data_IF_456627937382
#
_entry.id   IF_456627937382
#
_cell.length_a   1.000
_cell.length_b   1.000
_cell.length_c   1.000
_cell.angle_alpha   90.00
_cell.angle_beta   90.00
_cell.angle_gamma   90.00
#
_symmetry.space_group_name_H-M   'P 1'
#
loop_
_entity.id
_entity.type
_entity.pdbx_description
1 polymer ?
#
# COMPACT_ATOMS: atom_id res chain seq x y z
N UNK A 1 -21.81 0.48 2.20
CA UNK A 1 -21.22 1.23 0.71
C UNK A 1 -20.42 0.74 1.03
N UNK A 2 -19.41 0.55 -0.39
CA UNK A 2 -17.85 0.15 -0.40
C UNK A 2 -17.30 1.57 0.30
N UNK A 3 -16.41 1.54 1.00
CA UNK A 3 -15.54 2.98 1.84
C UNK A 3 -14.15 2.75 1.67
N UNK A 4 -13.61 1.47 1.29
CA UNK A 4 -12.67 1.30 1.16
C UNK A 4 -12.10 1.07 -0.32
N UNK A 5 -10.72 1.46 -1.10
CA UNK A 5 -10.79 0.67 -2.70
C UNK A 5 -9.55 0.62 -2.33
N UNK A 6 -9.65 -1.44 -2.91
CA UNK A 6 -7.96 -1.84 -3.36
C UNK A 6 -8.06 -2.74 -5.11
N UNK A 7 -7.01 -2.37 -5.34
CA UNK A 7 -6.52 -2.63 -6.60
C UNK A 7 -5.65 -4.15 -6.52
N UNK A 8 -5.96 -4.72 -7.39
CA UNK A 8 -5.20 -6.21 -7.59
C UNK A 8 -5.04 -6.10 -9.27
N UNK A 9 -3.84 -6.76 -9.79
CA UNK A 9 -3.50 -7.09 -10.57
C UNK A 9 -2.10 -7.71 -10.80
N UNK A 10 -1.75 -8.29 -12.13
CA UNK A 10 -0.35 -8.75 -12.58
C UNK A 10 0.63 -8.19 -11.73
N UNK A 11 1.73 -8.58 -11.04
CA UNK A 11 2.99 -7.41 -11.12
C UNK A 11 3.62 -6.64 -12.43
N UNK A 12 3.67 -5.74 -12.32
CA UNK A 12 4.39 -4.47 -13.15
C UNK A 12 2.75 -4.01 -14.50
N UNK A 13 2.03 -4.64 -13.86
CA UNK A 13 0.92 -3.57 -14.80
C UNK A 13 0.94 -1.93 -14.69
N UNK A 14 1.57 -1.82 -13.45
CA UNK A 14 1.68 -0.04 -13.24
C UNK A 14 0.46 0.26 -12.01
N UNK A 15 0.30 -0.48 -11.23
CA UNK A 15 -0.79 -0.35 -9.99
C UNK A 15 -0.24 0.97 -9.26
N UNK A 16 1.35 0.70 -9.05
CA UNK A 16 1.66 2.01 -8.33
C UNK A 16 1.46 3.56 -9.00
N UNK A 17 1.40 3.15 -9.94
CA UNK A 17 1.51 4.63 -11.24
C UNK A 17 0.26 5.43 -10.79
N UNK A 18 -1.04 4.20 -10.65
CA UNK A 18 -2.26 4.43 -10.93
C UNK A 18 -2.30 5.10 -9.64
N UNK A 19 -2.01 4.38 -8.49
CA UNK A 19 -1.91 5.26 -7.02
C UNK A 19 -1.61 6.97 -7.47
N UNK A 20 -0.43 6.70 -7.61
CA UNK A 20 0.15 7.88 -7.43
C UNK A 20 -0.77 8.85 -8.20
N UNK A 21 -1.08 8.72 -9.50
CA UNK A 21 -1.90 9.24 -10.44
C UNK A 21 -3.70 9.86 -9.36
N UNK A 22 -3.60 8.74 -9.02
CA UNK A 22 -5.18 9.08 -8.27
C UNK A 22 -4.96 10.03 -6.80
N UNK A 23 -3.68 9.89 -6.32
CA UNK A 23 -3.43 10.65 -4.99
C UNK A 23 -3.38 11.89 -5.38
N UNK A 24 -2.69 12.57 -6.42
CA UNK A 24 -2.54 13.54 -7.26
C UNK A 24 -3.65 14.05 -7.37
N UNK A 25 -4.75 13.57 -7.93
CA UNK A 25 -6.29 14.18 -8.07
C UNK A 25 -6.58 14.50 -6.52
N UNK A 26 -6.97 13.54 -5.91
CA UNK A 26 -7.21 13.61 -4.63
C UNK A 26 -6.62 15.04 -4.08
N UNK A 27 -5.66 15.24 -3.42
CA UNK A 27 -4.81 16.33 -3.46
C UNK A 27 -4.78 17.33 -3.87
N UNK A 28 -5.05 17.48 -5.54
CA UNK A 28 -5.81 18.81 -5.89
C UNK A 28 -7.49 19.08 -5.72
N UNK A 29 -8.01 17.74 -5.67
CA UNK A 29 -9.15 18.33 -4.69
C UNK A 29 -9.27 18.53 -3.70
N UNK A 30 -8.50 19.37 -2.77
CA UNK A 30 -8.32 19.40 -1.59
C UNK A 30 -8.19 18.15 -0.68
N UNK A 31 -8.34 16.85 -0.64
CA UNK A 31 -8.54 15.91 0.08
C UNK A 31 -6.98 15.74 0.48
N UNK A 32 -6.68 15.42 2.11
CA UNK A 32 -5.81 15.26 2.54
C UNK A 32 -5.59 13.62 2.50
N UNK A 33 -4.69 13.49 1.93
CA UNK A 33 -3.60 12.18 1.26
C UNK A 33 -2.43 12.38 2.18
N UNK A 34 -2.50 10.91 2.74
CA UNK A 34 -1.27 10.30 3.56
C UNK A 34 -1.18 8.96 2.91
N UNK A 35 0.04 8.64 3.46
CA UNK A 35 0.58 7.23 2.75
C UNK A 35 1.76 6.80 2.75
N UNK A 36 2.12 5.75 2.13
CA UNK A 36 3.39 5.17 1.38
C UNK A 36 3.13 4.30 0.46
N UNK A 37 4.19 4.32 -0.71
CA UNK A 37 3.97 3.37 -1.45
C UNK A 37 5.63 3.08 -1.83
N UNK A 38 5.83 1.57 -2.80
CA UNK A 38 7.00 1.13 -2.81
C UNK A 38 7.30 0.95 -4.20
N UNK A 39 8.82 1.59 -4.22
CA UNK A 39 9.43 1.88 -5.44
C UNK A 39 10.43 0.59 -5.80
N UNK A 40 10.62 0.10 -6.81
CA UNK A 40 11.95 -0.70 -7.38
C UNK A 40 12.87 -0.26 -7.37
N UNK A 41 13.78 -0.25 -6.45
CA UNK A 41 15.21 0.23 -7.23
C UNK A 41 16.10 -0.57 -7.86
N UNK A 42 16.80 -0.05 -8.76
CA UNK A 42 17.52 -0.93 -9.81
C UNK A 42 18.68 0.15 -9.94
N UNK A 43 19.95 -1.04 -10.12
CA UNK A 43 21.39 -0.26 -10.15
C UNK A 43 21.99 -0.99 -11.22
N UNK A 44 22.68 0.01 -12.13
CA UNK A 44 23.27 -0.90 -13.26
C UNK A 44 22.08 -2.04 -14.03
N UNK A 45 21.19 -1.49 -14.41
CA UNK A 45 19.86 -2.31 -15.02
C UNK A 45 19.72 -3.53 -14.35
N UNK A 46 19.87 -3.85 -13.10
CA UNK A 46 19.65 -4.81 -12.42
C UNK A 46 18.62 -4.42 -11.21
N UNK A 47 18.19 -5.29 -10.82
CA UNK A 47 17.05 -4.65 -9.60
C UNK A 47 17.83 -5.02 -8.56
N UNK A 48 17.96 -4.20 -7.47
CA UNK A 48 18.44 -4.31 -6.08
C UNK A 48 17.59 -4.49 -5.45
N UNK A 49 16.51 -4.28 -5.01
CA UNK A 49 15.72 -4.10 -3.71
C UNK A 49 14.07 -3.45 -4.29
N UNK A 50 13.57 -3.22 -2.94
CA UNK A 50 12.27 -1.99 -2.79
C UNK A 50 13.05 -1.11 -1.71
N UNK A 51 12.24 0.13 -2.34
CA UNK A 51 12.39 1.19 -0.98
C UNK A 51 10.60 1.81 -0.91
N UNK A 52 10.56 1.75 0.25
CA UNK A 52 9.09 2.57 0.82
C UNK A 52 9.36 3.88 0.71
N UNK A 53 8.48 5.21 0.17
CA UNK A 53 8.23 5.91 -0.25
C UNK A 53 7.17 6.39 0.49
N UNK A 54 7.13 7.73 1.60
CA UNK A 54 5.96 8.30 2.09
C UNK A 54 5.89 9.66 1.16
N UNK A 55 4.13 9.58 1.12
CA UNK A 55 3.59 10.70 0.37
C UNK A 55 4.03 12.17 1.35
N UNK A 56 4.88 12.04 2.30
CA UNK A 56 5.61 13.48 2.69
C UNK A 56 6.92 13.32 2.13
N UNK A 57 7.55 12.76 1.29
CA UNK A 57 8.79 12.31 0.89
C UNK A 57 9.96 11.71 1.74
N UNK A 58 9.66 11.55 2.96
CA UNK A 58 10.46 10.71 3.54
C UNK A 58 10.48 8.80 2.63
N UNK A 59 11.87 8.30 2.75
CA UNK A 59 12.12 7.53 1.73
C UNK A 59 13.18 6.77 2.58
N UNK A 60 12.81 5.08 2.54
CA UNK A 60 13.99 4.45 3.38
C UNK A 60 13.81 2.75 2.49
N UNK A 61 14.86 2.09 2.85
CA UNK A 61 14.98 0.70 2.23
C UNK A 61 13.47 -0.16 2.88
N UNK A 62 13.15 -0.63 1.75
CA UNK A 62 12.24 -2.16 2.43
C UNK A 62 12.75 -3.17 2.38
N UNK A 63 13.64 -3.38 1.27
CA UNK A 63 14.36 -5.05 1.17
C UNK A 63 15.34 -4.72 0.52
N UNK A 64 16.37 -5.11 0.22
CA UNK A 64 17.50 -5.61 -0.65
C UNK A 64 18.12 -6.94 -0.72
N UNK A 65 18.85 -6.92 -1.96
CA UNK A 65 19.60 -7.94 -2.28
C UNK A 65 20.68 -8.28 -1.47
N UNK A 66 20.35 -9.69 -0.34
CA UNK A 66 21.11 -10.02 0.61
C UNK A 66 22.47 -10.75 -0.20
N UNK A 67 23.66 -9.99 0.13
CA UNK A 67 24.80 -10.97 -0.30
C UNK A 67 25.23 -12.21 0.67
N UNK A 68 25.10 -11.98 1.80
CA UNK A 68 25.40 -12.69 3.12
C UNK A 68 24.54 -12.58 4.00
N UNK A 69 23.52 -13.55 4.50
CA UNK A 69 22.90 -13.74 5.94
C UNK A 69 23.50 -13.33 7.28
N UNK A 70 23.12 -12.76 7.97
CA UNK A 70 23.97 -13.26 9.75
C UNK A 70 22.90 -13.91 10.10
N UNK A 71 23.49 -15.01 10.54
CA UNK A 71 22.89 -15.75 11.25
C UNK A 71 21.88 -15.60 12.61
N UNK A 72 20.67 -15.48 11.61
CA UNK A 72 18.98 -15.29 12.52
C UNK A 72 17.95 -14.36 11.90
N UNK A 73 18.68 -14.13 10.86
CA UNK A 73 17.88 -12.52 9.63
C UNK A 73 16.96 -13.69 9.07
N UNK A 74 16.94 -14.91 8.82
CA UNK A 74 16.57 -15.87 7.68
C UNK A 74 14.69 -15.88 7.41
N UNK A 75 14.42 -15.13 8.41
CA UNK A 75 12.79 -15.56 8.26
C UNK A 75 12.35 -14.16 7.92
N UNK A 76 13.00 -13.16 7.41
CA UNK A 76 11.98 -11.84 6.59
C UNK A 76 12.98 -12.16 5.26
N UNK A 77 13.03 -13.29 4.82
CA UNK A 77 13.53 -13.16 3.47
C UNK A 77 12.50 -13.30 2.58
N UNK A 78 12.21 -13.21 1.00
CA UNK A 78 11.91 -13.58 -0.17
C UNK A 78 12.67 -13.30 -1.48
N UNK A 79 12.61 -14.99 -1.88
CA UNK A 79 13.62 -15.25 -2.82
C UNK A 79 15.16 -14.71 -2.06
N UNK A 80 15.53 -13.82 -3.04
CA UNK A 80 16.90 -13.02 -3.21
C UNK A 80 16.91 -11.82 -2.39
N UNK A 81 15.53 -11.63 -1.52
CA UNK A 81 15.45 -10.25 -1.14
C UNK A 81 15.19 -10.63 0.69
N UNK A 82 16.28 -9.55 1.16
CA UNK A 82 15.99 -9.63 2.85
C UNK A 82 15.23 -8.29 2.80
N UNK A 83 13.96 -8.51 3.73
CA UNK A 83 13.66 -7.47 4.46
C UNK A 83 13.88 -6.96 5.23
N UNK A 84 14.02 -5.56 5.26
CA UNK A 84 14.12 -4.75 6.72
C UNK A 84 12.83 -4.48 7.25
N UNK A 85 12.92 -5.05 8.42
CA UNK A 85 11.04 -4.68 9.46
C UNK A 85 11.68 -3.27 9.91
N UNK A 86 12.64 -3.37 10.59
CA UNK A 86 12.29 -2.21 11.04
C UNK A 86 12.60 -0.86 10.47
N UNK A 87 13.24 -0.66 9.55
CA UNK A 87 13.47 0.51 8.34
C UNK A 87 12.25 0.74 7.65
N UNK A 88 11.72 -0.50 7.61
CA UNK A 88 10.19 -0.23 6.83
C UNK A 88 9.06 0.53 8.44
N UNK A 89 8.75 0.00 9.16
CA UNK A 89 8.55 0.11 10.72
C UNK A 89 8.81 1.54 10.90
N UNK A 90 9.53 2.34 11.06
CA UNK A 90 9.96 3.56 10.97
C UNK A 90 9.44 4.38 10.33
N UNK A 91 9.40 3.87 9.40
CA UNK A 91 8.34 4.72 8.01
C UNK A 91 6.81 5.14 8.01
N UNK A 92 6.93 3.53 7.95
CA UNK A 92 5.16 3.50 8.13
C UNK A 92 3.95 3.51 9.18
N UNK A 93 5.18 2.84 10.23
CA UNK A 93 3.78 3.36 11.36
C UNK A 93 3.57 4.24 11.73
N UNK A 94 4.35 5.44 12.01
CA UNK A 94 4.04 6.89 12.00
C UNK A 94 2.92 7.10 10.95
N UNK A 95 3.29 6.76 9.50
CA UNK A 95 1.97 7.40 8.48
C UNK A 95 0.72 6.62 9.02
N UNK A 96 0.82 5.35 9.12
CA UNK A 96 -0.44 5.05 9.58
C UNK A 96 -1.50 5.37 11.07
N UNK A 97 -1.18 5.18 11.73
CA UNK A 97 -0.96 5.81 12.59
C UNK A 97 -1.49 7.83 12.65
N UNK A 98 -0.83 8.32 11.53
CA UNK A 98 -1.35 9.33 11.63
C UNK A 98 -2.19 9.36 9.88
N UNK A 99 -2.98 8.48 9.72
CA UNK A 99 -4.14 8.57 8.90
C UNK A 99 -5.49 8.96 8.91
N UNK A 100 -5.56 8.63 10.82
CA UNK A 100 -7.05 9.22 11.67
C UNK A 100 -7.24 10.79 11.62
N UNK A 101 -8.33 11.22 11.82
CA UNK A 101 -8.99 12.27 11.85
C UNK A 101 -8.16 13.12 12.32
N UNK A 102 -7.24 14.13 11.94
CA UNK A 102 -6.44 15.45 12.03
C UNK A 102 -7.59 16.51 12.27
N UNK A 103 -8.24 16.53 13.71
CA UNK A 103 -8.96 17.55 13.94
C UNK A 103 -9.66 18.48 13.15
N UNK A 104 -10.44 18.10 12.08
CA UNK A 104 -10.86 18.84 11.15
C UNK A 104 -11.76 18.16 10.26
N UNK A 105 -13.31 18.76 10.07
CA UNK A 105 -14.68 18.26 9.38
C UNK A 105 -14.25 17.75 8.06
N UNK A 106 -13.34 16.42 7.37
CA UNK A 106 -13.17 16.19 6.46
C UNK A 106 -12.36 14.12 6.39
N UNK A 107 -12.88 13.41 5.78
CA UNK A 107 -12.20 12.32 5.95
C UNK A 107 -10.71 12.80 4.93
N UNK A 108 -9.93 11.64 5.72
CA UNK A 108 -8.40 11.78 4.46
C UNK A 108 -8.81 10.35 4.49
N UNK A 109 -8.18 10.27 3.22
CA UNK A 109 -7.40 9.15 2.31
C UNK A 109 -5.83 8.87 3.30
N UNK A 110 -5.94 7.45 3.21
CA UNK A 110 -4.42 6.72 3.04
C UNK A 110 -4.21 5.44 2.27
N UNK A 111 -2.81 5.65 1.88
CA UNK A 111 -2.39 4.96 0.62
C UNK A 111 -1.33 4.17 0.95
N UNK A 112 -1.79 3.02 0.46
CA UNK A 112 -1.01 1.86 1.05
C UNK A 112 -0.76 0.67 -0.17
N UNK A 113 0.62 1.06 -0.61
CA UNK A 113 0.83 0.13 -1.92
C UNK A 113 2.38 -0.37 -1.27
N UNK A 114 1.95 -1.46 -1.28
CA UNK A 114 1.44 -2.99 -1.62
C UNK A 114 1.48 -3.44 -0.14
N UNK A 115 0.19 -3.83 -0.13
CA UNK A 115 -0.17 -5.02 1.46
C UNK A 115 0.04 -6.66 0.80
N UNK A 116 1.60 -6.84 0.71
CA UNK A 116 2.11 -8.15 -0.11
C UNK A 116 2.93 -8.83 1.27
N UNK A 117 3.55 -10.34 0.74
CA UNK A 117 4.25 -10.83 1.32
C UNK A 117 5.33 -10.34 1.93
N UNK A 118 5.73 -9.26 1.56
CA UNK A 118 7.44 -8.67 2.14
C UNK A 118 6.70 -7.71 3.69
N UNK A 119 5.82 -6.97 3.38
CA UNK A 119 4.99 -6.19 4.84
C UNK A 119 4.21 -7.15 5.69
N UNK A 120 3.87 -7.85 5.17
CA UNK A 120 3.03 -9.28 6.30
C UNK A 120 4.33 -9.86 6.88
N UNK A 121 5.17 -9.47 6.96
CA UNK A 121 6.22 -10.07 7.86
C UNK A 121 6.45 -9.29 9.06
N UNK A 122 5.97 -7.94 9.13
CA UNK A 122 5.33 -7.23 10.13
C UNK A 122 4.61 -7.32 10.89
N UNK A 123 4.43 -7.84 12.08
CA UNK A 123 2.92 -7.64 12.93
C UNK A 123 2.83 -6.35 13.51
N UNK A 124 3.77 -5.04 13.60
CA UNK A 124 3.00 -4.22 13.83
C UNK A 124 2.23 -3.24 12.62
N UNK A 125 2.46 -3.83 11.52
CA UNK A 125 2.11 -3.28 10.22
C UNK A 125 0.68 -4.22 10.13
N UNK A 126 0.87 -5.29 10.05
CA UNK A 126 -0.57 -6.02 10.11
C UNK A 126 -1.98 -5.09 11.13
N UNK A 127 -1.32 -5.11 12.42
CA UNK A 127 -2.32 -4.16 13.10
C UNK A 127 -2.82 -3.25 12.56
N UNK A 128 -1.35 -2.22 12.32
CA UNK A 128 -1.76 -0.32 12.10
C UNK A 128 -2.91 -0.53 10.49
N UNK A 129 -2.90 -1.27 9.89
CA UNK A 129 -3.50 -1.59 8.56
C UNK A 129 -5.18 -1.90 9.13
N UNK A 130 -5.26 -3.20 9.94
CA UNK A 130 -6.53 -3.31 10.35
C UNK A 130 -6.89 -1.63 11.52
N UNK A 131 -6.30 -1.31 11.90
CA UNK A 131 -7.06 -0.23 13.07
C UNK A 131 -7.31 1.08 11.63
N UNK A 132 -6.29 1.06 10.58
CA UNK A 132 -6.84 2.01 9.81
C UNK A 132 -8.06 1.46 9.17
N UNK A 133 -8.22 0.32 8.52
CA UNK A 133 -9.45 0.13 8.36
C UNK A 133 -11.02 -0.02 9.08
N UNK A 134 -10.39 -0.02 10.60
CA UNK A 134 -11.62 0.45 11.44
C UNK A 134 -11.88 2.00 11.61
N UNK A 135 -10.55 2.78 11.54
CA UNK A 135 -11.07 4.05 11.65
C UNK A 135 -12.17 4.77 10.90
N UNK A 136 -13.33 5.40 11.54
CA UNK A 136 -14.24 6.13 11.29
C UNK A 136 -13.73 7.39 10.63
N UNK A 137 -13.72 8.32 9.42
CA UNK A 137 -13.25 9.22 8.95
C UNK A 137 -12.25 8.97 7.70
N UNK A 138 -11.40 7.71 7.62
CA UNK A 138 -10.68 7.31 7.01
C UNK A 138 -11.09 6.26 5.66
N UNK A 139 -10.68 6.29 4.46
CA UNK A 139 -10.68 5.75 3.47
C UNK A 139 -8.82 4.94 3.17
N UNK A 140 -9.41 4.39 2.69
CA UNK A 140 -7.79 3.12 2.89
C UNK A 140 -8.02 3.38 0.65
N UNK A 141 -6.77 3.42 -0.13
CA UNK A 141 -6.39 3.31 -1.37
C UNK A 141 -5.47 2.60 -0.99
N UNK A 142 -5.49 1.29 -1.25
CA UNK A 142 -4.42 0.76 -1.38
C UNK A 142 -4.15 -0.76 -2.80
N UNK A 143 -2.96 -1.19 -2.68
CA UNK A 143 -2.97 -2.53 -3.26
C UNK A 143 -2.95 -3.85 -2.56
N UNK A 144 -3.11 -4.99 -3.36
CA UNK A 144 -3.15 -6.56 -2.70
C UNK A 144 -2.79 -7.03 -4.26
N UNK A 145 -1.50 -7.89 -3.66
CA UNK A 145 -1.63 -8.84 -4.56
C UNK A 145 -2.98 -9.84 -5.30
N UNK A 146 -2.92 -10.48 -6.70
CA UNK A 146 -3.67 -11.38 -6.96
C UNK A 146 -3.43 -12.56 -6.43
N UNK A 147 -4.39 -13.50 -5.95
CA UNK A 147 -4.07 -14.72 -4.98
C UNK A 147 -3.47 -15.37 -5.88
N UNK A 148 -1.68 -15.88 -5.49
CA UNK A 148 -1.67 -16.75 -5.94
C UNK A 148 -0.38 -17.40 -4.95
N UNK A 149 -0.63 -19.13 -5.44
CA UNK A 149 -0.27 -19.44 -3.96
C UNK A 149 -0.72 -19.48 -2.65
N UNK A 150 0.25 -19.15 -1.65
CA UNK A 150 -0.59 -19.31 0.00
C UNK A 150 -1.15 -18.17 0.33
N UNK A 151 -2.29 -18.63 0.90
CA UNK A 151 -3.33 -17.14 0.86
C UNK A 151 -2.43 -16.70 2.27
N UNK A 152 -2.48 -14.78 1.57
CA UNK A 152 -2.14 -14.48 2.75
C UNK A 152 -3.46 -13.22 3.67
N UNK A 153 -3.14 -14.59 5.11
CA UNK A 153 -4.63 -14.04 6.00
C UNK A 153 -5.12 -13.09 5.47
N UNK A 154 -4.18 -11.32 5.97
CA UNK A 154 -4.64 -10.10 5.57
C UNK A 154 -5.72 -9.84 4.24
N UNK A 155 -4.83 -10.25 3.13
CA UNK A 155 -5.10 -10.09 1.73
C UNK A 155 -6.66 -10.14 1.62
N UNK A 156 -6.68 -11.77 2.42
CA UNK A 156 -8.21 -12.64 2.27
C UNK A 156 -9.17 -11.83 2.85
N UNK A 157 -8.75 -11.34 4.00
CA UNK A 157 -9.52 -10.33 5.04
C UNK A 157 -9.85 -8.94 4.42
N UNK A 158 -8.98 -8.42 3.72
CA UNK A 158 -9.12 -7.25 2.97
C UNK A 158 -10.38 -7.42 2.01
N UNK A 159 -10.05 -8.84 1.63
CA UNK A 159 -10.97 -8.91 -0.02
C UNK A 159 -12.03 -9.38 0.75
N UNK A 160 -12.77 -9.84 1.29
CA UNK A 160 -14.08 -10.48 2.11
C UNK A 160 -14.81 -9.72 3.02
N UNK A 161 -14.05 -8.67 3.17
CA UNK A 161 -14.81 -7.30 4.11
C UNK A 161 -15.67 -6.51 2.76
N UNK A 162 -16.90 -6.29 2.97
CA UNK A 162 -18.12 -5.99 2.63
C UNK A 162 -18.50 -4.57 2.38
N UNK A 163 -17.20 -3.44 3.08
CA UNK A 163 -16.78 -2.00 3.11
C UNK A 163 -15.40 -2.15 1.95
N UNK A 164 -15.12 -2.81 1.40
CA UNK A 164 -14.30 -2.67 0.20
C UNK A 164 -14.61 -2.91 -0.79
N UNK A 165 -13.88 -2.25 -2.31
CA UNK A 165 -14.11 -2.57 -3.11
C UNK A 165 -13.06 -2.63 -4.25
N UNK A 166 -12.65 -3.77 -4.52
CA UNK A 166 -11.70 -4.50 -5.47
C UNK A 166 -12.00 -4.05 -7.26
N UNK A 167 -10.56 -3.49 -7.12
CA UNK A 167 -10.44 -3.35 -8.68
C UNK A 167 -9.49 -4.24 -9.36
N UNK A 168 -9.61 -5.14 -10.22
CA UNK A 168 -8.96 -5.29 -10.97
C UNK A 168 -8.09 -4.39 -12.41
N UNK A 169 -7.32 -4.44 -12.30
CA UNK A 169 -6.37 -4.06 -13.21
C UNK A 169 -5.47 -4.74 -13.98
N UNK A 170 -5.52 -4.01 -15.53
CA UNK A 170 -5.07 -4.62 -16.63
C UNK A 170 -4.95 -3.70 -17.39
N UNK A 171 -3.64 -3.69 -18.10
CA UNK A 171 -2.97 -3.18 -19.10
C UNK A 171 -3.96 -2.26 -19.92
N UNK A 172 -4.86 -2.58 -20.41
CA UNK A 172 -6.14 -2.11 -21.32
C UNK A 172 -6.90 -1.06 -20.67
N UNK A 173 -7.08 -1.52 -19.16
CA UNK A 173 -8.20 -0.69 -18.11
C UNK A 173 -7.42 0.17 -17.28
N UNK A 174 -6.45 -0.01 -17.29
CA UNK A 174 -5.70 0.78 -16.39
C UNK A 174 -6.13 2.63 -16.92
N UNK A 175 -6.27 2.88 -17.63
CA UNK A 175 -6.30 4.30 -17.97
C UNK A 175 -7.54 4.85 -17.37
N UNK A 176 -8.07 4.06 -18.03
CA UNK A 176 -10.17 4.00 -17.74
C UNK A 176 -10.39 4.11 -16.28
N UNK A 177 -9.76 3.24 -15.65
CA UNK A 177 -9.94 2.84 -13.83
C UNK A 177 -9.73 4.07 -13.25
N UNK A 178 -8.87 4.89 -13.39
CA UNK A 178 -8.47 6.27 -12.80
C UNK A 178 -9.47 6.94 -12.02
N UNK A 179 -10.53 7.21 -12.93
CA UNK A 179 -11.69 8.62 -12.93
C UNK A 179 -12.51 7.31 -11.88
N UNK A 180 -12.51 5.98 -12.39
CA UNK A 180 -14.07 5.44 -11.09
C UNK A 180 -13.46 5.31 -9.97
N UNK A 181 -11.64 5.12 -9.87
CA UNK A 181 -11.25 4.85 -8.67
C UNK A 181 -11.55 5.93 -7.72
N UNK A 182 -11.11 7.41 -8.45
CA UNK A 182 -11.48 8.96 -7.42
C UNK A 182 -12.85 8.84 -7.16
N UNK A 183 -13.54 8.06 -8.13
CA UNK A 183 -15.18 8.74 -7.89
C UNK A 183 -15.43 7.87 -6.63
N UNK A 184 -14.85 6.53 -6.60
CA UNK A 184 -14.96 5.09 -5.45
C UNK A 184 -14.80 5.93 -4.18
N UNK A 185 -13.47 6.58 -4.30
CA UNK A 185 -12.14 6.77 -2.82
C UNK A 185 -13.66 8.20 -2.53
N UNK A 186 -13.88 9.22 -3.22
CA UNK A 186 -15.05 10.50 -3.04
C UNK A 186 -16.35 10.20 -2.65
N UNK A 187 -16.52 9.25 -2.67
CA UNK A 187 -17.84 8.88 -2.58
C UNK A 187 -18.08 7.87 -1.14
N UNK A 188 -17.56 7.14 -0.79
CA UNK A 188 -17.14 6.99 0.26
C UNK A 188 -16.41 7.51 1.55
N UNK A 189 -16.36 9.06 1.07
CA UNK A 189 -16.71 9.99 2.04
C UNK A 189 -17.66 10.66 2.50
N UNK A 190 -18.67 10.47 1.57
CA UNK A 190 -20.16 10.89 1.76
C UNK A 190 -21.04 10.28 2.97
#
# INVERSE_FOLDING_TARGET
MARHVFLTGPPGVGKTTLIQKASEVLKSSGVPVDGFYTEEVRQGGRRIGFDVVTLSGARGPLSRIGSELPPGKRECCVGQYVVDLTSFEQLVLPVLRNAGPRGGPGQSVCVIDEVGKMELFSQPFIQAVRQVLSTLGTVVLGTIPVPKGKPLALVEEIRTRNDIKVFSVTKENRNHLLPEIVTCVQSGRK
#
